data_IF_235245268790
#
_entry.id   IF_235245268790
#
_cell.length_a   1.000
_cell.length_b   1.000
_cell.length_c   1.000
_cell.angle_alpha   90.00
_cell.angle_beta   90.00
_cell.angle_gamma   90.00
#
_symmetry.space_group_name_H-M   'P 1'
#
loop_
_entity.id
_entity.type
_entity.pdbx_description
1 polymer ?
#
# COMPACT_ATOMS: atom_id res chain seq x y z
N UNK A 1 17.84 1.79 -6.82
CA UNK A 1 15.89 1.73 -6.10
C UNK A 1 15.38 0.64 -6.87
N UNK A 2 15.87 -0.17 -7.70
CA UNK A 2 15.10 -1.03 -8.39
C UNK A 2 14.46 -2.13 -7.58
N UNK A 3 15.49 -2.64 -6.48
CA UNK A 3 14.83 -3.51 -5.67
C UNK A 3 13.37 -2.83 -4.63
N UNK A 4 13.80 -1.71 -4.38
CA UNK A 4 12.56 -1.34 -3.72
C UNK A 4 11.02 -0.61 -4.01
N UNK A 5 11.38 -0.39 -5.46
CA UNK A 5 10.19 -0.73 -6.51
C UNK A 5 9.51 -2.56 -6.85
N UNK A 6 10.35 -3.53 -6.68
CA UNK A 6 10.02 -4.37 -6.34
C UNK A 6 9.68 -5.15 -5.29
N UNK A 7 10.17 -4.80 -4.24
CA UNK A 7 9.16 -4.94 -3.02
C UNK A 7 7.64 -3.93 -2.57
N UNK A 8 7.97 -2.84 -3.21
CA UNK A 8 6.67 -2.03 -2.74
C UNK A 8 5.44 -2.68 -4.23
N UNK A 9 5.50 -3.43 -5.03
CA UNK A 9 5.02 -3.91 -6.16
C UNK A 9 4.04 -5.09 -5.28
N UNK A 10 4.72 -6.06 -4.51
CA UNK A 10 4.85 -7.40 -4.56
C UNK A 10 3.60 -6.97 -3.04
N UNK A 11 4.26 -6.20 -2.07
CA UNK A 11 3.50 -5.92 -0.92
C UNK A 11 1.97 -5.23 -1.36
N UNK A 12 2.02 -4.72 -2.50
CA UNK A 12 0.81 -4.15 -3.03
C UNK A 12 -0.37 -5.11 -3.58
N UNK A 13 0.65 -6.01 -4.30
CA UNK A 13 -0.80 -7.51 -4.76
C UNK A 13 -0.94 -8.32 -4.13
N UNK A 14 0.10 -8.67 -2.78
CA UNK A 14 -0.54 -9.29 -1.51
C UNK A 14 -1.84 -8.47 -0.67
N UNK A 15 -1.76 -7.59 -0.67
CA UNK A 15 -2.49 -6.37 -0.03
C UNK A 15 -4.24 -6.43 -0.62
N UNK A 16 -3.49 -6.40 -1.90
CA UNK A 16 -5.09 -6.75 -2.92
C UNK A 16 -5.98 -7.93 -3.21
N UNK A 17 -5.34 -9.02 -2.74
CA UNK A 17 -5.51 -10.53 -3.01
C UNK A 17 -5.83 -10.94 -1.50
N UNK A 18 -5.74 -10.17 0.12
CA UNK A 18 -6.10 -10.83 1.21
C UNK A 18 -7.27 -9.71 1.78
N UNK A 19 -7.39 -10.83 2.65
CA UNK A 19 -8.89 -10.41 3.76
C UNK A 19 -8.22 -9.19 4.96
N UNK A 20 -9.52 -8.14 5.08
CA UNK A 20 -9.05 -7.34 5.70
C UNK A 20 -8.30 -7.42 7.21
N UNK A 21 -7.69 -8.10 7.31
CA UNK A 21 -7.35 -8.28 8.79
C UNK A 21 -5.82 -8.70 8.56
N UNK A 22 -5.25 -8.78 7.72
CA UNK A 22 -4.14 -9.15 7.05
C UNK A 22 -3.43 -7.53 6.54
N UNK A 23 -4.07 -6.39 6.37
CA UNK A 23 -3.91 -5.20 5.62
C UNK A 23 -3.25 -4.29 6.47
N UNK A 24 -3.45 -4.44 7.60
CA UNK A 24 -2.43 -3.59 8.43
C UNK A 24 -0.96 -4.14 8.91
N UNK A 25 -1.26 -5.82 9.22
CA UNK A 25 0.12 -6.39 9.34
C UNK A 25 1.19 -5.92 8.04
N UNK A 26 0.57 -5.72 6.96
CA UNK A 26 0.87 -5.78 5.79
C UNK A 26 1.42 -4.07 5.33
N UNK A 27 1.09 -2.95 5.92
CA UNK A 27 0.86 -2.02 5.90
C UNK A 27 2.36 -1.71 6.82
N UNK A 28 2.16 -1.96 8.03
CA UNK A 28 3.14 -1.83 9.12
C UNK A 28 4.55 -2.43 8.65
N UNK A 29 4.49 -3.78 7.51
CA UNK A 29 5.94 -3.83 7.07
C UNK A 29 5.92 -3.68 5.56
N UNK A 30 5.19 -2.16 5.09
CA UNK A 30 5.51 -1.77 3.99
C UNK A 30 6.53 -0.38 4.89
N UNK A 31 5.57 0.07 5.81
CA UNK A 31 6.37 1.89 6.24
C UNK A 31 7.68 1.13 6.99
N UNK A 32 7.98 0.45 7.93
CA UNK A 32 9.36 -0.41 8.48
C UNK A 32 10.41 -0.53 7.36
N UNK A 33 10.09 -1.09 5.92
CA UNK A 33 10.43 -1.50 4.87
C UNK A 33 11.54 0.14 4.02
N UNK A 34 10.19 1.24 3.89
CA UNK A 34 10.79 2.43 3.81
C UNK A 34 10.93 2.98 4.89
N UNK A 35 11.31 3.06 6.06
CA UNK A 35 11.58 3.75 7.05
C UNK A 35 13.51 3.48 6.40
N UNK A 36 14.01 2.10 6.78
CA UNK A 36 14.87 1.26 6.60
C UNK A 36 15.69 1.59 5.23
N UNK A 37 14.90 1.55 4.38
CA UNK A 37 15.71 2.30 2.73
C UNK A 37 15.73 4.03 2.69
N UNK A 38 14.86 4.98 3.85
CA UNK A 38 15.40 5.99 4.09
C UNK A 38 16.56 6.34 4.31
N UNK A 39 16.64 5.31 5.76
CA UNK A 39 17.84 5.70 6.67
C UNK A 39 19.02 5.33 6.08
N UNK A 40 18.81 4.05 5.36
CA UNK A 40 20.19 3.88 4.26
C UNK A 40 20.60 4.41 3.06
N UNK A 41 20.14 5.39 2.35
CA UNK A 41 20.20 5.40 0.72
C UNK A 41 19.71 7.41 1.17
N UNK A 42 19.99 7.58 2.61
CA UNK A 42 19.37 9.47 2.76
C UNK A 42 18.30 9.66 2.29
N UNK A 43 17.17 8.86 1.77
CA UNK A 43 15.75 9.57 1.02
C UNK A 43 15.19 8.69 0.20
N UNK A 44 14.13 8.86 -0.57
CA UNK A 44 14.13 8.03 -1.69
C UNK A 44 13.71 9.09 -3.03
N UNK A 45 13.73 8.72 -3.99
CA UNK A 45 13.77 9.47 -5.18
C UNK A 45 11.71 9.20 -5.71
N UNK A 46 12.09 10.74 -5.87
CA UNK A 46 10.14 10.36 -6.62
C UNK A 46 9.68 9.40 -6.60
N UNK A 47 10.44 8.46 -7.70
CA UNK A 47 9.58 7.40 -8.51
C UNK A 47 9.36 6.46 -6.87
N UNK A 48 10.09 6.15 -6.24
CA UNK A 48 10.22 5.51 -4.68
C UNK A 48 9.30 6.00 -4.03
N UNK A 49 9.32 7.26 -4.09
CA UNK A 49 7.62 8.10 -3.07
C UNK A 49 6.28 7.75 -3.63
N UNK A 50 6.39 7.89 -4.84
CA UNK A 50 4.89 7.77 -5.97
C UNK A 50 4.25 6.01 -5.43
N UNK A 51 5.30 5.46 -5.38
CA UNK A 51 5.23 3.97 -5.53
C UNK A 51 4.17 3.69 -3.42
N UNK A 52 5.28 4.15 -2.37
CA UNK A 52 4.85 4.05 -1.20
C UNK A 52 3.42 4.80 -1.04
N UNK A 53 3.13 5.93 -1.98
CA UNK A 53 1.72 6.80 -1.47
C UNK A 53 0.87 5.84 -1.98
N UNK A 54 1.06 4.88 -3.38
CA UNK A 54 -0.03 4.64 -3.93
C UNK A 54 -0.58 2.95 -2.99
N UNK A 55 0.58 2.63 -2.13
CA UNK A 55 0.29 1.60 -1.71
C UNK A 55 -0.46 1.70 0.03
N UNK A 56 0.01 2.97 0.02
CA UNK A 56 -1.07 4.04 1.23
C UNK A 56 -2.11 3.74 0.72
N UNK A 57 -2.56 4.06 0.12
CA UNK A 57 -3.74 4.30 -0.91
C UNK A 57 -4.62 2.97 -0.85
N UNK A 58 -3.87 2.08 -1.37
CA UNK A 58 -4.60 0.77 -1.14
C UNK A 58 -4.85 0.42 -0.09
N UNK A 59 -4.01 0.19 1.14
CA UNK A 59 -3.98 -0.07 2.40
C UNK A 59 -4.85 0.76 3.63
N UNK A 60 -4.85 1.74 3.38
CA UNK A 60 -6.19 2.49 3.86
C UNK A 60 -7.65 2.40 3.78
N UNK A 61 -7.71 2.06 2.14
CA UNK A 61 -9.31 2.12 1.65
C UNK A 61 -9.93 3.08 1.75
N UNK A 62 -10.05 3.62 0.30
CA UNK A 62 -11.09 4.28 0.06
C UNK A 62 -12.12 3.70 0.49
N UNK A 63 -12.95 4.31 1.59
CA UNK A 63 -14.23 3.70 2.01
C UNK A 63 -15.15 4.56 1.18
N UNK A 64 -15.12 4.08 0.43
CA UNK A 64 -16.14 4.51 -0.90
C UNK A 64 -17.26 3.75 -1.23
N UNK A 65 -17.39 2.34 -0.82
CA UNK A 65 -18.76 1.68 -1.70
C UNK A 65 -19.83 1.98 -0.83
N UNK A 66 -20.66 3.22 -1.69
CA UNK A 66 -22.08 3.05 -2.13
C UNK A 66 -22.21 2.33 -2.72
N UNK A 67 -22.71 0.37 -2.17
CA UNK A 67 -23.78 -0.42 -2.76
C UNK A 67 -24.91 0.09 -2.84
N UNK A 68 -25.37 0.35 -3.68
CA UNK A 68 -26.97 -0.23 -4.06
C UNK A 68 -27.78 -0.08 -3.29
N UNK A 69 -29.02 0.76 -3.58
CA UNK A 69 -30.31 0.24 -3.22
C UNK A 69 -31.13 0.40 -4.61
N UNK A 70 -30.90 -0.54 -5.41
CA UNK A 70 -32.32 -1.48 -6.09
C UNK A 70 -33.43 -2.18 -5.55
N UNK A 71 -34.29 -1.17 -5.62
CA UNK A 71 -35.96 -1.72 -5.61
C UNK A 71 -36.34 -2.16 -4.45
N UNK A 72 -37.38 -1.03 -3.65
CA UNK A 72 -38.68 -1.67 -3.32
C UNK A 72 -40.26 -0.49 -3.23
N UNK A 73 -40.94 -0.85 -3.53
CA UNK A 73 -42.41 -0.35 -4.59
C UNK A 73 -42.21 0.11 -5.83
#
# INVERSE_FOLDING_TARGET
MRLAKEYMKRVANELQNKDCSLKEDYMLQGARFAFRVHQFAGGFDMEAMNAFEELWKIGTGHQGDQQTIGSLA
#
